data_IF_064115419727
#
_entry.id   IF_064115419727
#
_cell.length_a   1.000
_cell.length_b   1.000
_cell.length_c   1.000
_cell.angle_alpha   90.00
_cell.angle_beta   90.00
_cell.angle_gamma   90.00
#
_symmetry.space_group_name_H-M   'P 1'
#
loop_
_entity.id
_entity.type
_entity.pdbx_description
1 polymer ?
#
# COMPACT_ATOMS: atom_id res chain seq x y z
N UNK A 1 -9.64 0.53 -20.84
CA UNK A 1 -9.82 1.45 -19.35
C UNK A 1 -10.47 2.89 -19.87
N UNK A 2 -11.63 2.99 -19.78
CA UNK A 2 -12.53 4.78 -20.88
C UNK A 2 -11.73 5.83 -19.84
N UNK A 3 -11.09 6.89 -20.05
CA UNK A 3 -11.32 7.34 -18.96
C UNK A 3 -11.16 9.23 -19.10
N UNK A 4 -12.23 9.14 -18.42
CA UNK A 4 -13.02 11.23 -18.05
C UNK A 4 -11.56 11.83 -17.47
N UNK A 5 -11.43 12.40 -17.87
CA UNK A 5 -10.10 13.71 -17.37
C UNK A 5 -10.71 15.00 -16.90
N UNK A 6 -10.41 15.30 -16.02
CA UNK A 6 -10.60 15.96 -15.21
C UNK A 6 -10.13 17.04 -14.68
N UNK A 7 -10.13 18.40 -14.49
CA UNK A 7 -9.50 19.39 -14.02
C UNK A 7 -9.62 20.33 -13.32
N UNK A 8 -8.81 20.56 -12.33
CA UNK A 8 -8.36 21.41 -11.15
C UNK A 8 -8.87 22.75 -11.40
N UNK A 9 -8.57 23.35 -12.33
CA UNK A 9 -8.95 24.61 -12.75
C UNK A 9 -8.74 24.89 -14.27
N UNK A 10 -9.63 26.19 -14.36
CA UNK A 10 -9.53 26.52 -16.34
C UNK A 10 -8.55 25.86 -16.71
N UNK A 11 -8.59 25.03 -18.14
CA UNK A 11 -7.15 25.15 -18.39
C UNK A 11 -7.60 24.41 -19.75
N UNK A 12 -6.93 24.77 -21.01
CA UNK A 12 -6.87 23.81 -22.46
C UNK A 12 -7.44 22.29 -21.93
N UNK A 13 -8.37 21.63 -22.65
CA UNK A 13 -8.61 20.31 -23.11
C UNK A 13 -7.34 19.49 -23.30
N UNK A 14 -7.04 18.78 -23.14
CA UNK A 14 -5.97 17.70 -23.12
C UNK A 14 -6.61 17.23 -24.71
N UNK A 15 -5.61 17.46 -24.90
CA UNK A 15 -5.54 16.00 -26.55
C UNK A 15 -5.38 15.02 -26.61
N UNK A 16 -6.52 14.14 -26.90
CA UNK A 16 -6.19 12.99 -26.84
C UNK A 16 -7.53 12.15 -26.34
N UNK A 17 -7.24 13.01 -25.44
CA UNK A 17 -8.63 12.48 -23.74
C UNK A 17 -9.96 11.92 -25.20
N UNK A 18 -10.44 10.35 -24.28
CA UNK A 18 -11.64 10.38 -25.03
C UNK A 18 -12.53 11.26 -24.33
N UNK A 19 -12.61 11.27 -23.16
CA UNK A 19 -13.68 12.34 -22.24
C UNK A 19 -13.44 13.29 -21.49
N UNK A 20 -13.81 14.65 -21.56
CA UNK A 20 -13.46 15.88 -20.54
C UNK A 20 -14.18 15.86 -19.08
N UNK A 21 -14.54 16.30 -18.21
CA UNK A 21 -15.03 16.30 -17.03
C UNK A 21 -15.45 17.77 -17.19
N UNK A 22 -16.53 18.76 -17.59
CA UNK A 22 -16.67 20.21 -17.40
C UNK A 22 -16.95 20.61 -16.31
N UNK A 23 -16.39 20.92 -15.27
CA UNK A 23 -17.29 21.50 -14.11
C UNK A 23 -17.47 22.82 -13.85
N UNK A 24 -18.69 22.67 -13.74
CA UNK A 24 -19.09 24.77 -13.59
C UNK A 24 -19.18 25.17 -12.57
N UNK A 25 -18.12 25.24 -11.58
CA UNK A 25 -17.69 25.65 -10.50
C UNK A 25 -16.06 26.11 -10.49
N UNK A 26 -15.46 25.24 -12.00
CA UNK A 26 -14.35 25.43 -11.96
C UNK A 26 -14.28 26.42 -13.92
N UNK A 27 -15.29 25.85 -14.63
CA UNK A 27 -15.72 26.57 -15.89
C UNK A 27 -16.25 27.70 -15.64
N UNK A 28 -15.87 28.69 -16.93
CA UNK A 28 -16.76 29.98 -16.70
C UNK A 28 -18.22 29.92 -18.05
N UNK A 29 -17.22 28.89 -18.84
CA UNK A 29 -18.06 28.82 -20.06
C UNK A 29 -17.13 27.14 -20.38
N UNK A 30 -18.25 27.23 -21.46
CA UNK A 30 -18.17 25.24 -21.72
C UNK A 30 -17.47 25.33 -23.36
N UNK A 31 -16.19 24.70 -23.13
CA UNK A 31 -14.97 24.64 -24.22
C UNK A 31 -15.62 24.22 -25.48
N UNK A 32 -15.06 24.78 -26.60
CA UNK A 32 -15.45 24.27 -27.96
C UNK A 32 -14.77 22.77 -28.05
N UNK A 33 -15.82 21.66 -28.30
CA UNK A 33 -15.00 20.42 -28.43
C UNK A 33 -15.92 19.67 -28.74
N UNK A 34 -16.13 18.36 -29.02
CA UNK A 34 -17.43 17.32 -29.61
C UNK A 34 -18.21 17.02 -28.02
N UNK A 35 -19.51 17.39 -28.47
CA UNK A 35 -20.27 17.26 -27.07
C UNK A 35 -20.35 15.46 -26.60
N UNK A 36 -20.33 14.90 -27.57
CA UNK A 36 -20.09 13.69 -26.99
C UNK A 36 -18.96 13.01 -26.03
N UNK A 37 -17.92 13.80 -26.07
CA UNK A 37 -16.63 13.97 -25.43
C UNK A 37 -16.36 14.85 -24.40
N UNK A 38 -17.99 15.08 -23.69
CA UNK A 38 -18.02 16.23 -23.00
C UNK A 38 -19.19 15.73 -21.99
N UNK A 39 -18.59 15.46 -20.59
CA UNK A 39 -19.53 15.43 -19.43
C UNK A 39 -19.40 16.94 -18.75
N UNK A 40 -20.23 17.41 -18.63
CA UNK A 40 -20.67 18.80 -17.61
C UNK A 40 -21.10 18.32 -16.41
N UNK A 41 -20.79 18.29 -15.08
CA UNK A 41 -20.92 18.35 -14.02
C UNK A 41 -21.49 19.26 -13.19
N UNK A 42 -22.82 19.78 -12.85
CA UNK A 42 -23.23 21.21 -12.89
C UNK A 42 -23.02 22.06 -11.26
N UNK A 43 -22.02 20.59 -10.37
CA UNK A 43 -21.40 21.43 -9.16
C UNK A 43 -22.61 22.48 -7.90
N UNK A 44 -23.88 21.64 -8.28
CA UNK A 44 -24.66 22.52 -7.59
C UNK A 44 -25.48 23.97 -8.62
N UNK A 45 -24.92 23.97 -9.45
CA UNK A 45 -25.53 25.27 -10.79
C UNK A 45 -26.77 24.86 -11.10
N UNK A 46 -27.61 25.58 -12.39
CA UNK A 46 -28.75 25.74 -12.74
C UNK A 46 -28.19 24.60 -13.79
N UNK A 47 -29.12 23.52 -14.27
CA UNK A 47 -29.23 22.73 -15.81
C UNK A 47 -29.11 23.93 -16.43
N UNK A 48 -30.35 24.94 -16.71
CA UNK A 48 -30.65 25.84 -17.78
C UNK A 48 -28.75 26.34 -17.63
N UNK A 49 -27.71 25.97 -17.62
CA UNK A 49 -26.51 26.53 -17.68
C UNK A 49 -26.13 25.60 -18.93
N UNK A 50 -26.71 24.60 -18.73
CA UNK A 50 -26.09 23.60 -20.12
C UNK A 50 -27.07 24.04 -21.47
N UNK A 51 -26.04 24.36 -22.78
CA UNK A 51 -26.47 24.52 -23.99
C UNK A 51 -27.78 23.61 -24.60
N UNK A 52 -28.75 24.52 -24.99
CA UNK A 52 -29.53 23.55 -25.44
C UNK A 52 -29.23 22.57 -26.93
N UNK A 53 -29.23 21.47 -26.81
CA UNK A 53 -29.35 20.70 -28.06
C UNK A 53 -28.07 19.78 -27.63
N UNK A 54 -27.07 19.91 -26.51
CA UNK A 54 -25.86 19.47 -25.67
C UNK A 54 -26.03 18.13 -25.48
N UNK A 55 -25.74 17.32 -26.54
CA UNK A 55 -25.60 16.09 -26.91
C UNK A 55 -24.66 15.10 -26.04
N UNK A 56 -24.02 15.84 -25.06
CA UNK A 56 -22.79 14.78 -23.71
C UNK A 56 -23.85 14.41 -22.97
N UNK A 57 -23.00 14.34 -21.76
CA UNK A 57 -23.75 13.74 -20.19
C UNK A 57 -23.50 14.59 -19.60
N UNK A 58 -24.34 14.98 -18.89
CA UNK A 58 -24.73 16.06 -17.28
C UNK A 58 -24.68 14.81 -15.90
N UNK A 59 -23.98 15.53 -15.29
CA UNK A 59 -23.77 14.70 -14.33
C UNK A 59 -24.37 16.17 -12.90
N UNK A 60 -25.73 15.54 -12.86
CA UNK A 60 -26.57 16.68 -11.96
C UNK A 60 -26.35 16.44 -10.43
N UNK A 61 -25.39 15.65 -9.82
CA UNK A 61 -25.51 15.12 -8.28
C UNK A 61 -26.53 14.43 -8.14
N UNK A 62 -26.89 14.70 -6.79
CA UNK A 62 -28.15 13.92 -6.24
C UNK A 62 -29.50 13.78 -6.31
N UNK A 63 -29.41 15.08 -7.11
CA UNK A 63 -30.62 15.98 -7.43
C UNK A 63 -31.71 15.50 -8.33
N UNK A 64 -33.01 15.07 -8.16
CA UNK A 64 -33.78 14.47 -8.52
C UNK A 64 -34.54 15.38 -10.05
N UNK A 65 -33.55 15.84 -10.80
CA UNK A 65 -34.07 16.67 -11.60
C UNK A 65 -34.30 15.80 -13.70
N UNK A 66 -35.98 16.71 -13.42
CA UNK A 66 -36.20 15.94 -15.09
C UNK A 66 -35.62 16.65 -15.87
N UNK A 67 -34.75 16.34 -17.06
CA UNK A 67 -33.98 16.82 -18.23
C UNK A 67 -34.59 15.60 -19.29
N UNK A 68 -34.21 16.34 -20.53
CA UNK A 68 -33.71 15.96 -21.82
C UNK A 68 -32.65 15.40 -21.80
N UNK A 69 -31.60 15.56 -21.47
CA UNK A 69 -29.76 15.51 -21.53
C UNK A 69 -29.67 14.09 -20.74
N UNK A 70 -28.95 13.33 -21.64
CA UNK A 70 -28.36 12.39 -21.54
C UNK A 70 -27.89 12.45 -19.37
N UNK A 71 -28.39 11.88 -18.39
CA UNK A 71 -27.98 12.11 -17.19
C UNK A 71 -26.99 11.01 -16.59
N UNK A 72 -26.71 11.87 -15.70
CA UNK A 72 -25.73 10.69 -14.71
C UNK A 72 -26.32 11.67 -13.46
N UNK A 73 -26.63 10.88 -12.22
CA UNK A 73 -26.94 11.07 -11.22
C UNK A 73 -25.67 10.44 -10.40
N UNK A 74 -25.57 11.57 -9.37
CA UNK A 74 -24.29 11.37 -8.61
C UNK A 74 -23.93 11.28 -7.32
N UNK A 75 -23.69 10.11 -6.71
CA UNK A 75 -23.75 10.61 -5.22
C UNK A 75 -22.14 10.17 -4.48
N UNK A 76 -21.67 11.15 -3.90
CA UNK A 76 -20.49 11.07 -2.83
C UNK A 76 -20.98 11.28 -1.48
N UNK A 77 -20.34 9.93 -0.33
CA UNK A 77 -19.96 10.06 0.66
C UNK A 77 -18.81 10.18 1.02
N UNK A 78 -18.38 11.16 1.85
CA UNK A 78 -16.76 11.49 2.25
C UNK A 78 -16.55 10.89 3.69
N UNK A 79 -17.18 10.04 4.12
CA UNK A 79 -17.28 9.88 5.48
C UNK A 79 -17.35 8.31 5.69
N UNK A 80 -17.95 7.69 4.60
CA UNK A 80 -18.08 6.39 4.78
C UNK A 80 -17.84 5.18 3.26
N UNK A 81 -17.64 4.43 3.32
CA UNK A 81 -18.34 3.27 2.25
C UNK A 81 -19.58 2.68 2.72
N UNK A 82 -21.03 2.73 2.05
CA UNK A 82 -22.17 1.63 2.26
C UNK A 82 -22.19 0.46 1.98
N UNK A 83 -22.83 -0.46 2.92
CA UNK A 83 -22.59 -1.79 2.35
C UNK A 83 -23.03 -2.08 1.46
N UNK A 84 -22.50 -3.76 0.26
CA UNK A 84 -22.82 -3.64 -0.60
C UNK A 84 -24.48 -3.59 -1.35
N UNK A 85 -25.34 -4.08 -0.37
CA UNK A 85 -26.80 -3.79 -0.28
C UNK A 85 -26.93 -2.39 -0.44
N UNK A 86 -26.72 -1.25 0.60
CA UNK A 86 -26.83 0.14 0.68
C UNK A 86 -26.20 0.55 -0.83
N UNK A 87 -25.35 0.29 -1.59
CA UNK A 87 -24.50 0.41 -2.57
C UNK A 87 -25.76 0.45 -4.08
N UNK A 88 -25.99 -0.60 -4.06
CA UNK A 88 -26.79 -1.40 -5.07
C UNK A 88 -28.03 -0.53 -4.84
N UNK A 89 -28.80 -0.63 -3.68
CA UNK A 89 -30.15 0.16 -3.33
C UNK A 89 -30.07 2.06 -3.72
N UNK A 90 -29.01 2.65 -3.53
CA UNK A 90 -28.28 3.76 -3.66
C UNK A 90 -28.30 3.71 -5.34
N UNK A 91 -27.48 3.33 -5.86
CA UNK A 91 -27.35 3.43 -7.58
C UNK A 91 -28.75 2.72 -8.57
N UNK A 92 -29.83 1.76 -7.85
CA UNK A 92 -30.53 1.33 -8.50
C UNK A 92 -31.88 2.30 -8.72
N UNK A 93 -31.72 4.08 -8.01
CA UNK A 93 -32.50 4.60 -7.90
C UNK A 93 -32.74 5.70 -9.03
N UNK A 94 -33.67 6.13 -9.66
CA UNK A 94 -34.06 6.84 -10.53
C UNK A 94 -33.89 6.86 -11.77
N UNK A 95 -34.46 7.51 -12.80
CA UNK A 95 -33.91 7.11 -14.15
C UNK A 95 -32.93 7.80 -15.07
N UNK A 96 -31.57 7.91 -14.70
CA UNK A 96 -30.92 8.35 -14.91
C UNK A 96 -30.21 7.10 -15.78
N UNK A 97 -29.12 7.75 -16.80
CA UNK A 97 -28.51 6.44 -17.94
C UNK A 97 -27.74 6.17 -16.88
N UNK A 98 -26.89 6.78 -16.53
CA UNK A 98 -25.94 6.23 -15.47
C UNK A 98 -26.24 6.60 -14.01
N UNK A 99 -25.64 5.84 -13.49
CA UNK A 99 -25.63 6.08 -12.03
C UNK A 99 -23.93 6.03 -11.35
N UNK A 100 -23.47 7.30 -10.86
CA UNK A 100 -22.32 7.49 -9.71
C UNK A 100 -21.82 7.14 -8.89
N UNK A 101 -21.60 6.49 -7.90
CA UNK A 101 -21.30 6.38 -6.85
C UNK A 101 -19.46 6.53 -6.64
N UNK A 102 -19.63 7.59 -5.67
CA UNK A 102 -17.85 7.99 -5.17
C UNK A 102 -17.89 7.84 -3.24
N UNK A 103 -17.62 6.57 -2.51
CA UNK A 103 -17.34 6.70 -1.45
C UNK A 103 -16.15 6.09 -0.52
N UNK A 104 -16.10 7.26 0.27
CA UNK A 104 -14.74 7.18 1.12
C UNK A 104 -14.41 5.17 1.51
N UNK A 105 -13.39 4.95 1.27
CA UNK A 105 -12.69 4.04 1.20
C UNK A 105 -11.34 3.84 2.22
N UNK A 106 -11.53 3.24 3.39
CA UNK A 106 -10.16 3.29 4.20
C UNK A 106 -9.97 1.88 4.96
N UNK A 107 -10.96 0.23 3.86
CA UNK A 107 -10.92 -0.50 5.34
C UNK A 107 -10.68 -1.94 3.95
N UNK A 108 -10.80 -3.18 4.28
CA UNK A 108 -10.54 -3.89 2.81
C UNK A 108 -12.23 -4.25 2.79
N UNK A 109 -12.60 -4.06 4.14
CA UNK A 109 -14.24 -4.16 3.99
C UNK A 109 -14.79 -3.17 3.20
N UNK A 110 -14.80 -2.08 3.39
CA UNK A 110 -15.04 -1.05 2.21
C UNK A 110 -14.88 -1.33 0.62
N UNK A 111 -13.62 -1.50 0.79
CA UNK A 111 -13.14 -2.33 -0.92
C UNK A 111 -13.98 -3.39 -1.31
N UNK A 112 -14.17 -4.36 -0.63
CA UNK A 112 -14.92 -5.73 -1.17
C UNK A 112 -16.66 -5.06 -1.29
N UNK A 113 -17.38 -4.41 -0.31
CA UNK A 113 -18.17 -3.75 -0.62
C UNK A 113 -18.80 -2.86 -1.74
N UNK A 114 -17.60 -2.43 -1.97
CA UNK A 114 -17.58 -1.93 -3.64
C UNK A 114 -17.06 -2.73 -4.68
N UNK A 115 -16.78 -3.98 -4.64
CA UNK A 115 -16.28 -5.00 -5.53
C UNK A 115 -18.00 -5.78 -5.69
N UNK A 116 -18.31 -6.26 -4.13
CA UNK A 116 -19.50 -7.12 -4.37
C UNK A 116 -20.65 -6.18 -5.02
N UNK A 117 -20.82 -5.07 -4.78
CA UNK A 117 -22.17 -3.98 -5.29
C UNK A 117 -21.74 -4.28 -6.96
N UNK A 118 -20.78 -3.51 -7.23
CA UNK A 118 -19.75 -3.70 -8.54
C UNK A 118 -20.90 -5.23 -9.56
N UNK A 119 -21.01 -6.11 -9.12
CA UNK A 119 -21.29 -7.38 -9.48
C UNK A 119 -22.61 -7.63 -9.82
N UNK A 120 -23.87 -6.66 -8.97
CA UNK A 120 -24.97 -6.64 -8.30
C UNK A 120 -25.98 -5.24 -9.05
N UNK A 121 -25.47 -4.38 -9.68
CA UNK A 121 -25.91 -3.13 -10.42
C UNK A 121 -26.12 -3.72 -11.39
N UNK A 122 -27.76 -4.02 -11.77
CA UNK A 122 -28.07 -4.04 -13.09
C UNK A 122 -27.95 -2.61 -14.32
N UNK A 123 -27.70 -1.60 -14.02
CA UNK A 123 -27.54 -0.55 -14.99
C UNK A 123 -26.20 -0.14 -15.48
N UNK A 124 -25.83 0.72 -16.34
CA UNK A 124 -24.87 1.59 -16.56
C UNK A 124 -24.08 2.20 -15.09
N UNK A 125 -22.73 2.13 -14.94
CA UNK A 125 -22.75 2.84 -13.51
C UNK A 125 -21.16 3.22 -13.18
N UNK A 126 -20.54 4.25 -12.64
CA UNK A 126 -19.21 4.24 -12.20
C UNK A 126 -19.34 4.44 -10.69
N UNK A 127 -18.21 3.35 -10.42
CA UNK A 127 -18.15 3.12 -8.77
C UNK A 127 -16.59 3.56 -8.28
N UNK A 128 -16.57 3.92 -7.14
CA UNK A 128 -15.17 4.90 -6.72
C UNK A 128 -15.33 4.95 -5.70
N UNK A 129 -14.01 3.96 -5.14
CA UNK A 129 -13.56 4.25 -3.46
C UNK A 129 -12.44 5.38 -4.14
N UNK A 130 -13.00 6.56 -2.51
CA UNK A 130 -12.13 7.40 -2.31
C UNK A 130 -11.08 7.30 -1.31
N UNK A 131 -10.18 8.20 -1.51
CA UNK A 131 -8.73 8.04 -0.83
C UNK A 131 -8.00 6.59 -1.23
N UNK A 132 -6.65 6.99 -0.70
CA UNK A 132 -5.30 6.36 -0.89
C UNK A 132 -6.17 4.23 -1.30
N UNK A 133 -6.43 3.76 -0.16
CA UNK A 133 -6.76 2.23 -0.43
C UNK A 133 -7.45 2.47 -1.54
N UNK A 134 -8.33 3.44 -2.03
CA UNK A 134 -9.42 3.51 -2.80
C UNK A 134 -8.85 3.11 -4.32
N UNK A 135 -7.75 3.72 -4.40
CA UNK A 135 -6.49 4.01 -5.85
C UNK A 135 -6.97 2.59 -6.58
N UNK A 136 -7.25 1.62 -6.04
CA UNK A 136 -7.63 0.06 -6.70
C UNK A 136 -8.77 0.21 -7.70
N UNK A 137 -9.78 0.78 -7.18
CA UNK A 137 -10.67 0.38 -7.86
C UNK A 137 -10.57 1.46 -8.96
N UNK A 138 -10.19 2.80 -9.21
CA UNK A 138 -9.95 3.41 -10.12
C UNK A 138 -8.92 3.08 -11.59
N UNK A 139 -8.00 2.04 -11.01
CA UNK A 139 -6.93 1.09 -12.11
C UNK A 139 -8.06 -0.24 -12.40
N UNK A 140 -8.94 -0.53 -11.68
CA UNK A 140 -9.73 -1.83 -12.01
C UNK A 140 -11.04 -1.40 -12.09
N UNK A 141 -11.10 -0.28 -13.19
CA UNK A 141 -12.76 0.54 -13.78
C UNK A 141 -13.21 -0.67 -14.44
N UNK A 142 -12.40 -1.16 -15.41
CA UNK A 142 -13.14 -2.11 -16.66
C UNK A 142 -13.48 -3.59 -15.38
N UNK A 143 -13.00 -3.91 -14.63
CA UNK A 143 -13.19 -5.17 -13.74
C UNK A 143 -14.52 -4.73 -12.83
N UNK A 144 -14.76 -3.29 -12.11
CA UNK A 144 -15.95 -2.90 -11.82
C UNK A 144 -17.27 -2.92 -12.81
N UNK A 145 -17.08 -3.15 -13.80
CA UNK A 145 -18.09 -2.79 -15.14
C UNK A 145 -18.32 -1.38 -14.94
N UNK A 146 -17.66 -0.45 -14.78
CA UNK A 146 -17.66 0.73 -14.79
C UNK A 146 -17.66 1.45 -16.57
N UNK A 147 -18.79 2.19 -16.81
CA UNK A 147 -18.39 2.90 -18.49
C UNK A 147 -17.37 3.73 -18.49
N UNK A 148 -16.85 4.64 -17.37
CA UNK A 148 -15.32 4.92 -17.28
C UNK A 148 -14.77 5.66 -15.92
N UNK A 149 -13.82 5.89 -16.20
CA UNK A 149 -12.56 5.98 -14.22
C UNK A 149 -12.64 7.49 -14.88
N UNK A 150 -12.20 8.15 -13.55
CA UNK A 150 -11.36 9.42 -13.44
C UNK A 150 -10.08 10.02 -13.64
N UNK A 151 -9.51 10.75 -13.67
CA UNK A 151 -8.20 10.81 -14.46
C UNK A 151 -8.43 12.39 -14.21
N UNK A 152 -7.22 12.90 -13.70
CA UNK A 152 -6.83 14.30 -13.35
C UNK A 152 -5.51 14.81 -14.52
N UNK A 153 -5.78 16.55 -14.72
CA UNK A 153 -4.86 17.07 -15.77
C UNK A 153 -4.62 18.41 -14.82
N UNK A 154 -3.45 18.97 -14.79
CA UNK A 154 -2.79 19.56 -13.94
C UNK A 154 -3.29 19.48 -12.25
N UNK A 155 -4.03 19.58 -11.83
CA UNK A 155 -4.38 19.36 -9.69
C UNK A 155 -5.53 18.10 -9.76
N UNK A 156 -4.87 17.24 -9.10
CA UNK A 156 -6.15 16.29 -8.13
C UNK A 156 -7.15 17.15 -7.45
N UNK A 157 -8.47 16.63 -8.30
CA UNK A 157 -9.92 17.31 -7.69
C UNK A 157 -10.37 16.23 -6.15
N UNK A 158 -9.82 15.66 -6.00
CA UNK A 158 -10.00 13.72 -5.36
C UNK A 158 -9.16 13.64 -5.04
N UNK A 159 -9.35 13.47 -3.16
CA UNK A 159 -8.29 11.65 -2.40
C UNK A 159 -7.73 10.80 -3.59
N UNK A 160 -7.05 10.12 -3.73
CA UNK A 160 -6.63 8.70 -3.97
C UNK A 160 -7.07 8.91 -5.63
N UNK A 161 -6.75 9.99 -6.75
CA UNK A 161 -6.69 10.61 -7.62
C UNK A 161 -5.13 10.11 -8.93
N UNK A 162 -5.44 9.51 -9.58
CA UNK A 162 -4.11 9.77 -10.64
C UNK A 162 -4.48 10.33 -11.74
N UNK A 163 -3.33 11.18 -12.35
CA UNK A 163 -3.20 11.66 -13.34
C UNK A 163 -3.82 10.63 -14.67
N UNK A 164 -4.37 11.28 -15.62
CA UNK A 164 -4.96 10.75 -16.81
C UNK A 164 -3.76 10.20 -17.56
N UNK A 165 -2.41 10.53 -17.44
CA UNK A 165 -1.12 9.82 -18.21
C UNK A 165 -0.86 8.92 -17.52
N UNK A 166 -0.74 9.31 -15.94
CA UNK A 166 -0.86 7.52 -15.63
C UNK A 166 -1.65 6.58 -15.52
N UNK A 167 -2.94 6.58 -15.77
CA UNK A 167 -3.95 6.20 -16.40
C UNK A 167 -3.74 5.41 -17.21
N UNK A 168 -3.62 6.08 -18.34
CA UNK A 168 -3.59 5.80 -19.44
C UNK A 168 -1.84 4.50 -19.60
N UNK A 169 -0.74 4.50 -18.90
CA UNK A 169 0.32 3.98 -18.88
C UNK A 169 0.15 2.86 -18.31
N UNK A 170 -0.80 3.09 -17.49
CA UNK A 170 -0.92 1.79 -16.87
C UNK A 170 -2.30 0.73 -17.24
N UNK A 171 -3.27 1.51 -17.62
CA UNK A 171 -4.14 0.45 -18.64
C UNK A 171 -4.58 -0.03 -18.12
N UNK A 172 -5.81 -1.02 -18.16
CA UNK A 172 -6.50 -2.65 -17.47
C UNK A 172 -5.55 -3.39 -17.11
N UNK A 173 -4.93 -4.24 -17.96
CA UNK A 173 -3.78 -5.03 -17.86
C UNK A 173 -2.71 -4.90 -16.49
N UNK A 174 -2.48 -4.00 -16.31
CA UNK A 174 -0.73 -3.24 -15.53
C UNK A 174 -1.14 -4.31 -14.06
N UNK A 175 0.07 -4.97 -13.62
CA UNK A 175 0.27 -5.48 -12.31
C UNK A 175 -0.10 -4.88 -11.17
N UNK A 176 -0.81 -4.62 -10.58
CA UNK A 176 -0.94 -4.78 -9.43
C UNK A 176 -0.13 -5.42 -8.10
N UNK A 177 0.36 -4.79 -6.76
CA UNK A 177 1.11 -5.17 -5.84
C UNK A 177 1.02 -4.21 -4.78
N UNK A 178 1.22 -4.26 -4.00
CA UNK A 178 1.26 -3.07 -2.24
C UNK A 178 1.43 -4.01 -1.39
N UNK A 179 1.20 -3.19 -0.52
CA UNK A 179 1.70 -3.21 1.35
C UNK A 179 0.05 -3.30 1.98
N UNK A 180 0.51 -4.05 2.78
CA UNK A 180 -0.71 -3.60 3.84
C UNK A 180 -0.18 -3.64 5.47
N UNK A 181 -0.66 -2.52 6.26
CA UNK A 181 -0.77 -2.36 7.76
C UNK A 181 -1.11 -1.57 8.25
N UNK A 182 -0.66 -0.65 9.19
CA UNK A 182 -1.69 0.44 10.05
C UNK A 182 -0.44 1.05 11.03
N UNK A 183 -0.11 1.92 11.10
CA UNK A 183 -0.36 2.93 9.50
C UNK A 183 0.66 2.80 9.33
N UNK A 184 0.33 3.79 7.88
CA UNK A 184 1.22 3.43 6.27
C UNK A 184 2.08 4.55 6.17
N UNK A 185 1.54 5.71 6.44
CA UNK A 185 1.99 6.99 5.92
C UNK A 185 3.46 7.54 5.64
N UNK A 186 4.17 6.46 6.28
CA UNK A 186 5.68 6.31 6.30
C UNK A 186 6.43 5.71 5.35
N UNK A 187 5.76 4.34 5.09
CA UNK A 187 6.43 3.47 4.13
C UNK A 187 7.05 4.26 2.98
N UNK A 188 7.84 3.52 2.50
CA UNK A 188 9.20 4.00 1.69
C UNK A 188 8.99 2.80 0.65
N UNK A 189 8.43 1.68 0.84
CA UNK A 189 8.14 0.72 -0.19
C UNK A 189 7.78 1.20 -1.13
N UNK A 190 6.41 2.06 -1.66
CA UNK A 190 5.72 2.29 -3.17
C UNK A 190 6.89 2.87 -4.15
N UNK A 191 8.15 3.78 -3.37
CA UNK A 191 8.79 4.35 -4.01
C UNK A 191 9.52 3.03 -4.49
N UNK A 192 10.18 2.57 -3.68
CA UNK A 192 11.41 1.72 -4.27
C UNK A 192 10.65 0.72 -5.39
N UNK A 193 9.66 0.02 -4.83
CA UNK A 193 9.03 -1.33 -5.76
C UNK A 193 8.25 -0.63 -7.53
N UNK A 194 7.84 0.98 -7.47
CA UNK A 194 7.75 1.20 -8.37
C UNK A 194 8.67 1.71 -9.34
N UNK A 195 10.01 2.17 -8.63
CA UNK A 195 11.36 1.74 -9.51
C UNK A 195 12.02 0.84 -10.07
N UNK A 196 11.98 -0.12 -9.00
CA UNK A 196 12.22 -1.70 -9.92
C UNK A 196 11.19 -2.80 -10.73
N UNK A 197 9.92 -2.07 -10.95
CA UNK A 197 9.21 -2.32 -11.46
C UNK A 197 9.17 -1.62 -13.45
N UNK A 198 9.77 -0.47 -12.82
CA UNK A 198 10.04 0.45 -14.06
C UNK A 198 11.51 -0.24 -14.47
N UNK A 199 12.16 -0.31 -14.00
CA UNK A 199 13.49 -1.08 -14.79
C UNK A 199 13.49 -1.62 -15.07
N UNK A 200 12.81 -3.26 -14.64
CA UNK A 200 12.06 -4.29 -14.78
C UNK A 200 11.77 -4.22 -15.86
N UNK A 201 11.09 -3.03 -17.05
CA UNK A 201 10.27 -3.28 -17.93
C UNK A 201 8.67 -3.98 -17.22
N UNK A 202 8.26 -3.41 -16.00
CA UNK A 202 7.27 -4.24 -15.65
C UNK A 202 6.19 -2.75 -15.80
N UNK A 203 4.98 -3.19 -16.64
CA UNK A 203 3.62 -2.26 -16.42
C UNK A 203 3.18 -2.57 -14.90
N UNK A 204 3.18 -1.38 -13.90
CA UNK A 204 2.66 -2.10 -12.73
C UNK A 204 2.54 -0.41 -11.64
N UNK A 205 1.96 -0.82 -10.85
CA UNK A 205 1.96 -0.35 -9.30
C UNK A 205 1.76 -0.81 -8.02
N UNK A 206 2.73 -0.63 -7.04
CA UNK A 206 2.55 -0.67 -6.03
C UNK A 206 1.69 0.66 -4.90
N UNK A 207 0.47 -0.48 -4.55
CA UNK A 207 -0.68 0.13 -3.73
C UNK A 207 -0.27 0.20 -2.14
N UNK A 208 -0.69 0.98 -1.77
CA UNK A 208 -0.78 1.47 0.00
C UNK A 208 -2.14 0.70 0.29
N UNK A 209 -2.20 -0.26 0.99
CA UNK A 209 -3.38 -0.76 1.69
C UNK A 209 -3.66 -0.59 3.02
N UNK A 210 -3.37 1.11 3.42
CA UNK A 210 -3.76 1.32 4.99
C UNK A 210 -4.82 1.07 5.60
N UNK A 211 -5.07 0.07 6.21
CA UNK A 211 -6.41 -0.64 6.89
C UNK A 211 -6.09 -0.82 8.55
N UNK A 212 -7.30 -0.62 8.94
CA UNK A 212 -7.61 -0.80 10.50
C UNK A 212 -7.74 -2.23 10.87
N UNK A 213 -7.88 -3.49 10.38
CA UNK A 213 -7.80 -4.38 10.56
C UNK A 213 -7.76 -5.44 8.85
N UNK A 214 -7.72 -6.48 8.87
CA UNK A 214 -7.37 -7.60 7.55
C UNK A 214 -8.71 -8.10 6.98
N UNK A 215 -10.34 -7.56 7.99
CA UNK A 215 -11.42 -8.16 7.42
C UNK A 215 -11.88 -8.55 6.14
N UNK A 216 -12.14 -9.11 5.66
CA UNK A 216 -12.07 -9.05 3.87
C UNK A 216 -10.44 -9.08 2.92
N UNK A 217 -9.63 -8.93 3.02
CA UNK A 217 -8.01 -9.08 2.87
C UNK A 217 -7.80 -9.75 1.31
N UNK A 218 -8.65 -11.41 1.64
CA UNK A 218 -8.68 -12.22 0.19
C UNK A 218 -9.39 -12.13 -0.17
N UNK A 219 -10.23 -11.53 0.03
CA UNK A 219 -11.56 -11.56 -1.11
C UNK A 219 -11.12 -9.70 -1.69
N UNK A 220 -10.39 -9.14 -1.45
CA UNK A 220 -9.95 -7.49 -1.60
C UNK A 220 -8.36 -8.48 -2.85
N UNK A 221 -7.52 -8.88 -2.35
CA UNK A 221 -6.57 -9.66 -3.08
C UNK A 221 -7.03 -10.33 -4.17
N UNK A 222 -8.04 -11.33 -4.18
CA UNK A 222 -8.57 -12.00 -5.41
C UNK A 222 -9.53 -11.63 -6.38
N UNK A 223 -10.06 -10.58 -5.62
CA UNK A 223 -11.43 -9.49 -6.71
C UNK A 223 -10.78 -8.96 -7.21
N UNK A 224 -9.64 -8.04 -7.13
CA UNK A 224 -8.78 -6.76 -7.68
C UNK A 224 -7.48 -7.09 -8.68
N UNK A 225 -7.51 -8.94 -8.76
CA UNK A 225 -6.58 -9.14 -8.98
C UNK A 225 -4.86 -8.70 -8.97
N UNK A 226 -4.57 -8.60 -7.11
CA UNK A 226 -3.61 -8.22 -6.80
C UNK A 226 -2.57 -9.39 -6.84
N UNK A 227 -1.33 -9.21 -7.24
CA UNK A 227 -0.28 -9.92 -7.61
C UNK A 227 -0.01 -10.73 -6.18
N UNK A 228 0.27 -9.34 -5.49
CA UNK A 228 0.80 -9.84 -4.27
C UNK A 228 1.09 -8.26 -3.67
N UNK A 229 1.16 -9.13 -2.02
CA UNK A 229 1.53 -7.95 -1.17
C UNK A 229 2.11 -8.05 -0.04
N UNK A 230 3.57 -7.10 0.52
CA UNK A 230 3.94 -7.00 1.32
C UNK A 230 2.95 -6.85 2.84
N UNK A 231 2.96 -7.00 3.88
CA UNK A 231 2.55 -7.44 4.98
C UNK A 231 3.45 -6.50 6.04
N UNK A 232 3.58 -5.48 6.91
CA UNK A 232 4.02 -4.92 8.31
C UNK A 232 3.05 -5.03 9.38
N UNK A 233 4.08 -4.27 10.14
CA UNK A 233 2.91 -3.89 11.76
C UNK A 233 1.67 -3.07 11.34
N UNK A 234 0.97 -3.80 12.03
CA UNK A 234 0.44 -5.19 13.02
C UNK A 234 0.38 -6.36 12.62
N UNK A 235 0.33 -6.32 11.15
CA UNK A 235 -0.89 -7.89 10.59
C UNK A 235 0.34 -9.18 10.42
N UNK A 236 1.44 -8.99 10.60
CA UNK A 236 2.68 -10.20 10.25
C UNK A 236 2.14 -11.68 10.81
N UNK A 237 1.40 -11.45 11.99
CA UNK A 237 1.33 -12.81 12.53
C UNK A 237 -0.08 -13.12 12.04
N UNK A 238 -1.31 -12.04 11.87
CA UNK A 238 -2.62 -12.46 12.12
C UNK A 238 -2.59 -12.16 10.12
N UNK A 239 -2.05 -12.09 9.62
CA UNK A 239 -2.33 -12.66 7.90
C UNK A 239 -2.46 -13.70 7.88
N UNK A 240 -1.57 -14.71 8.55
CA UNK A 240 -1.52 -16.32 8.27
C UNK A 240 -2.44 -16.82 8.20
N UNK A 241 -3.93 -15.95 9.50
CA UNK A 241 -5.32 -16.95 9.27
C UNK A 241 -6.40 -16.82 7.67
N UNK A 242 -5.62 -15.80 6.95
CA UNK A 242 -6.18 -15.20 5.68
C UNK A 242 -5.52 -16.00 4.66
N UNK A 243 -4.64 -16.90 4.73
CA UNK A 243 -3.52 -17.53 3.63
C UNK A 243 -4.15 -19.05 3.39
N UNK A 244 -3.80 -19.91 2.09
CA UNK A 244 -4.06 -20.92 1.78
C UNK A 244 -3.08 -21.48 2.52
N UNK A 245 -2.09 -21.17 2.25
CA UNK A 245 -0.36 -22.15 3.01
C UNK A 245 0.67 -20.91 2.85
N UNK A 246 1.05 -21.49 3.95
CA UNK A 246 2.64 -20.58 4.17
C UNK A 246 3.71 -21.27 3.63
N UNK A 247 4.82 -20.83 3.57
CA UNK A 247 6.16 -21.76 3.76
C UNK A 247 6.84 -21.93 4.72
N UNK A 248 7.60 -23.05 4.98
CA UNK A 248 8.36 -23.56 6.14
C UNK A 248 8.91 -22.65 7.30
N UNK A 249 9.51 -21.76 6.53
CA UNK A 249 10.11 -20.80 7.16
C UNK A 249 9.45 -19.70 7.84
N UNK A 250 8.11 -19.24 7.08
CA UNK A 250 7.13 -18.54 7.69
C UNK A 250 6.68 -19.31 8.91
N UNK A 251 6.05 -20.57 8.74
CA UNK A 251 5.64 -21.31 9.36
C UNK A 251 6.20 -21.42 10.88
N UNK A 252 8.00 -21.83 10.73
CA UNK A 252 8.62 -21.71 11.78
C UNK A 252 8.97 -20.59 12.81
N UNK A 253 9.12 -18.96 12.20
CA UNK A 253 8.64 -17.96 12.57
C UNK A 253 7.22 -17.28 12.77
N UNK A 254 6.47 -17.90 12.55
CA UNK A 254 5.25 -17.39 12.96
C UNK A 254 4.69 -15.97 12.39
N UNK A 255 5.55 -15.61 11.38
CA UNK A 255 5.04 -14.38 10.61
C UNK A 255 5.18 -14.75 9.55
N UNK A 256 4.27 -13.33 8.50
CA UNK A 256 4.44 -13.58 7.03
C UNK A 256 4.78 -12.25 6.87
N UNK A 257 5.44 -11.37 5.86
CA UNK A 257 5.44 -9.79 5.74
C UNK A 257 5.04 -9.93 4.14
N UNK A 258 5.36 -11.12 2.75
CA UNK A 258 5.22 -11.29 1.85
C UNK A 258 4.26 -12.49 1.44
N UNK A 259 2.66 -12.00 0.82
CA UNK A 259 1.94 -12.41 0.00
C UNK A 259 1.78 -12.51 -1.44
N UNK A 260 1.70 -14.06 -1.94
CA UNK A 260 1.89 -13.95 -3.10
C UNK A 260 0.39 -14.44 -3.68
N UNK A 261 0.00 -14.01 -4.73
CA UNK A 261 -1.13 -14.80 -5.35
C UNK A 261 -1.34 -15.51 -6.91
N UNK A 262 -1.45 -16.73 -6.59
CA UNK A 262 -1.15 -17.86 -7.76
C UNK A 262 -2.15 -18.51 -7.94
N UNK A 263 -3.06 -17.27 -8.90
CA UNK A 263 -3.93 -17.68 -9.63
C UNK A 263 -5.19 -17.81 -8.63
N UNK A 264 -5.05 -17.02 -7.75
CA UNK A 264 -6.28 -16.99 -6.53
C UNK A 264 -5.61 -17.49 -5.09
N UNK A 265 -4.84 -18.40 -5.30
CA UNK A 265 -4.05 -19.29 -4.14
C UNK A 265 -3.20 -17.98 -3.02
N UNK A 266 -3.28 -17.74 -2.11
CA UNK A 266 -2.94 -16.99 -1.80
C UNK A 266 -1.33 -17.67 -0.32
N UNK A 267 -0.50 -17.65 -1.14
CA UNK A 267 0.89 -18.29 -0.10
C UNK A 267 1.35 -17.00 0.71
N UNK A 268 2.02 -17.26 1.38
CA UNK A 268 2.78 -16.61 2.56
C UNK A 268 4.08 -16.77 2.48
N UNK A 269 4.78 -16.19 2.68
CA UNK A 269 6.41 -16.16 2.63
C UNK A 269 7.04 -14.50 3.80
N UNK A 270 7.91 -15.16 3.98
CA UNK A 270 8.72 -14.07 4.61
C UNK A 270 10.07 -13.65 4.59
N UNK A 271 10.41 -12.58 3.93
CA UNK A 271 11.35 -12.24 2.99
C UNK A 271 12.08 -11.72 4.11
N UNK A 272 11.99 -10.91 5.26
CA UNK A 272 12.59 -10.40 6.15
C UNK A 272 13.86 -11.11 6.73
N UNK A 273 13.75 -12.19 6.52
CA UNK A 273 15.35 -13.47 7.08
C UNK A 273 16.22 -13.36 5.99
N UNK A 274 15.55 -13.04 4.91
CA UNK A 274 16.79 -12.31 3.55
C UNK A 274 17.04 -11.32 3.47
N UNK A 275 15.97 -10.13 3.92
CA UNK A 275 16.67 -8.58 4.55
C UNK A 275 17.75 -8.83 5.16
N UNK A 276 17.82 -9.29 6.80
CA UNK A 276 18.56 -9.48 7.38
C UNK A 276 20.22 -9.95 6.83
N UNK A 277 20.00 -11.02 6.19
CA UNK A 277 20.95 -11.98 5.41
C UNK A 277 21.61 -10.76 5.15
N UNK A 278 21.09 -10.03 3.88
CA UNK A 278 21.64 -8.89 2.75
C UNK A 278 22.26 -7.65 3.85
N UNK A 279 22.03 -7.38 4.78
CA UNK A 279 22.28 -6.53 5.74
C UNK A 279 23.14 -6.67 6.24
N UNK A 280 23.34 -7.95 6.61
CA UNK A 280 24.63 -8.38 7.39
C UNK A 280 25.58 -9.29 6.87
N UNK A 281 25.89 -9.20 5.36
CA UNK A 281 26.54 -10.11 4.18
C UNK A 281 27.72 -9.67 4.59
N UNK A 282 28.55 -8.17 4.85
CA UNK A 282 29.43 -8.18 5.64
C UNK A 282 30.31 -8.03 6.92
N UNK A 283 29.58 -8.87 7.66
CA UNK A 283 29.39 -8.97 9.23
C UNK A 283 29.59 -10.30 9.39
N UNK A 284 30.69 -10.50 9.95
CA UNK A 284 31.71 -11.99 10.47
C UNK A 284 30.22 -12.31 11.56
N UNK A 285 29.50 -13.20 11.61
CA UNK A 285 28.79 -13.73 12.30
C UNK A 285 28.51 -14.99 13.54
N UNK A 286 29.35 -16.12 12.49
CA UNK A 286 29.55 -17.33 12.92
C UNK A 286 30.12 -17.25 14.64
N UNK A 287 29.73 -17.92 15.18
CA UNK A 287 30.09 -18.16 16.59
C UNK A 287 29.89 -16.80 17.90
N UNK A 288 29.66 -15.70 17.21
CA UNK A 288 29.24 -14.32 17.77
C UNK A 288 27.97 -13.92 18.61
N UNK A 289 27.93 -13.45 19.40
CA UNK A 289 27.11 -13.26 20.63
C UNK A 289 25.87 -11.94 20.03
N UNK A 290 24.57 -12.56 19.67
CA UNK A 290 23.84 -11.08 19.21
C UNK A 290 22.66 -10.77 19.90
N UNK A 291 22.50 -9.75 20.18
CA UNK A 291 21.32 -9.36 21.38
C UNK A 291 20.32 -8.91 20.56
N UNK A 292 19.03 -9.54 20.27
CA UNK A 292 17.75 -8.96 19.56
C UNK A 292 17.10 -8.15 20.60
N UNK A 293 16.64 -6.74 20.28
CA UNK A 293 16.26 -5.97 21.08
C UNK A 293 14.56 -5.81 20.50
N UNK A 294 13.32 -6.27 21.08
CA UNK A 294 12.02 -6.47 20.41
C UNK A 294 11.71 -8.10 20.58
N UNK A 295 10.28 -8.16 20.35
CA UNK A 295 9.36 -9.05 20.52
C UNK A 295 8.33 -9.65 19.60
N UNK A 296 8.60 -8.49 18.39
CA UNK A 296 7.53 -8.47 17.35
C UNK A 296 7.92 -9.25 16.01
N UNK A 297 6.95 -9.74 14.94
CA UNK A 297 7.44 -10.22 14.16
C UNK A 297 9.27 -10.33 13.04
N UNK A 298 9.26 -8.97 13.36
CA UNK A 298 11.07 -8.45 12.97
C UNK A 298 12.10 -9.34 13.94
N UNK A 299 11.71 -9.03 14.85
CA UNK A 299 12.86 -9.76 16.24
C UNK A 299 12.14 -11.49 16.08
N UNK A 300 11.38 -11.82 15.77
CA UNK A 300 11.35 -13.60 14.97
C UNK A 300 11.86 -13.80 14.07
N UNK A 301 11.95 -12.67 12.88
CA UNK A 301 12.67 -13.23 11.80
C UNK A 301 14.04 -12.64 11.84
N UNK A 302 14.95 -11.93 12.98
CA UNK A 302 16.00 -11.68 13.65
C UNK A 302 16.45 -13.01 14.46
N UNK A 303 15.80 -13.31 15.51
CA UNK A 303 15.96 -14.79 15.59
C UNK A 303 16.37 -15.93 15.26
N UNK A 304 15.31 -16.36 13.96
CA UNK A 304 15.30 -17.46 13.05
C UNK A 304 17.03 -17.63 11.98
N UNK A 305 16.65 -16.21 11.94
CA UNK A 305 17.96 -15.73 10.70
C UNK A 305 19.65 -15.61 11.09
N UNK A 306 19.67 -15.21 12.53
CA UNK A 306 20.78 -15.32 13.09
C UNK A 306 21.31 -16.45 13.69
N UNK A 307 20.59 -17.26 14.26
CA UNK A 307 20.43 -18.32 15.00
C UNK A 307 20.86 -19.42 13.13
N UNK A 308 20.50 -19.68 12.43
CA UNK A 308 21.02 -20.14 10.92
C UNK A 308 22.47 -19.56 10.68
N UNK A 309 22.43 -18.50 10.86
CA UNK A 309 23.67 -17.82 10.93
C UNK A 309 25.15 -18.39 11.43
N UNK A 310 24.39 -18.91 12.63
CA UNK A 310 25.63 -19.72 13.37
C UNK A 310 25.78 -18.86 14.76
N UNK A 311 25.13 -17.63 15.03
CA UNK A 311 25.17 -16.68 16.52
C UNK A 311 24.47 -17.40 17.96
N UNK A 312 24.93 -16.82 18.91
CA UNK A 312 24.46 -16.87 20.13
C UNK A 312 23.14 -16.23 20.56
N UNK A 313 22.45 -16.39 20.45
CA UNK A 313 21.58 -15.06 20.29
C UNK A 313 20.58 -14.92 21.48
N UNK A 314 20.65 -13.76 22.18
CA UNK A 314 19.68 -13.27 23.14
C UNK A 314 18.86 -12.62 22.99
N UNK A 315 17.72 -12.34 23.83
CA UNK A 315 16.45 -11.26 22.93
C UNK A 315 16.02 -11.03 24.48
N UNK A 316 15.73 -9.12 24.28
CA UNK A 316 15.26 -8.61 25.04
C UNK A 316 13.94 -7.97 24.52
N UNK A 317 13.20 -7.95 25.29
CA UNK A 317 11.34 -6.90 25.43
C UNK A 317 10.55 -6.68 26.77
N UNK A 318 9.86 -5.41 26.22
CA UNK A 318 8.88 -5.16 27.07
C UNK A 318 8.06 -6.05 27.35
N UNK A 319 7.11 -7.18 26.41
CA UNK A 319 6.48 -8.38 26.44
C UNK A 319 6.82 -9.18 27.02
N UNK A 320 6.63 -9.64 28.39
CA UNK A 320 7.84 -10.31 28.65
C UNK A 320 7.26 -12.18 28.26
N UNK A 321 6.12 -12.35 28.20
CA UNK A 321 5.38 -13.47 27.65
C UNK A 321 5.93 -13.77 25.89
N UNK A 322 5.37 -12.65 25.41
CA UNK A 322 6.75 -13.08 23.79
C UNK A 322 7.89 -12.97 23.35
N UNK A 323 8.90 -12.85 24.26
CA UNK A 323 9.95 -12.83 24.92
C UNK A 323 10.47 -13.97 25.09
N UNK A 324 9.31 -14.93 26.16
CA UNK A 324 9.77 -16.14 26.43
C UNK A 324 9.26 -16.96 25.39
N UNK A 325 8.11 -17.25 24.55
CA UNK A 325 7.95 -17.95 23.55
C UNK A 325 9.30 -17.87 22.55
N UNK A 326 9.65 -16.61 22.24
CA UNK A 326 10.27 -16.61 21.21
C UNK A 326 11.61 -17.56 21.52
N UNK A 327 12.27 -16.78 22.78
CA UNK A 327 13.17 -18.00 23.43
C UNK A 327 12.83 -19.36 23.19
N UNK A 328 12.12 -19.71 23.77
CA UNK A 328 11.69 -21.21 23.38
C UNK A 328 11.60 -22.09 22.40
N UNK A 329 11.10 -20.79 21.45
CA UNK A 329 11.07 -21.58 19.92
C UNK A 329 13.01 -21.75 19.24
N UNK A 330 13.32 -20.37 19.52
CA UNK A 330 14.37 -20.72 18.63
C UNK A 330 15.82 -20.04 19.84
N UNK A 331 15.59 -20.97 20.89
CA UNK A 331 16.94 -21.22 22.10
C UNK A 331 17.39 -19.84 22.43
N UNK A 332 17.02 -19.10 22.06
CA UNK A 332 17.36 -17.43 22.26
C UNK A 332 17.50 -17.40 23.90
N UNK A 333 18.67 -16.95 24.32
CA UNK A 333 19.02 -16.78 25.64
C UNK A 333 18.07 -15.65 26.27
N UNK A 334 17.34 -15.54 27.51
CA UNK A 334 16.71 -14.30 27.74
C UNK A 334 17.82 -13.00 28.44
N UNK A 335 17.17 -11.69 27.82
CA UNK A 335 18.73 -11.06 28.82
C UNK A 335 18.03 -9.72 29.23
N UNK A 336 18.16 -9.04 30.27
CA UNK A 336 17.33 -8.04 30.68
C UNK A 336 18.73 -7.23 31.55
N UNK A 337 20.03 -7.25 31.03
CA UNK A 337 20.82 -6.53 31.01
C UNK A 337 21.07 -4.85 30.08
N UNK A 338 22.76 -5.21 30.42
CA UNK A 338 23.28 -3.94 29.55
C UNK A 338 23.45 -4.30 27.88
N UNK A 339 24.04 -3.75 26.91
CA UNK A 339 24.94 -4.17 25.86
C UNK A 339 26.35 -4.73 25.75
N UNK A 340 26.30 -4.93 27.01
CA UNK A 340 28.18 -5.61 27.29
C UNK A 340 28.32 -6.95 26.79
N UNK A 341 29.55 -6.70 26.30
CA UNK A 341 30.00 -8.49 26.03
C UNK A 341 28.73 -9.07 24.68
N UNK A 342 28.13 -8.11 23.89
CA UNK A 342 27.45 -9.16 22.91
C UNK A 342 28.72 -8.32 21.82
N UNK A 343 28.65 -8.84 20.74
CA UNK A 343 29.22 -8.59 19.17
C UNK A 343 28.32 -7.89 18.31
N UNK A 344 27.09 -8.40 18.33
CA UNK A 344 26.00 -7.60 17.34
C UNK A 344 24.53 -7.36 18.13
N UNK A 345 24.08 -5.88 17.84
CA UNK A 345 23.10 -5.66 18.49
C UNK A 345 22.16 -5.11 17.51
N UNK A 346 21.21 -5.91 17.82
CA UNK A 346 19.92 -5.51 16.99
C UNK A 346 18.79 -4.64 17.49
N UNK A 347 18.23 -4.05 16.49
CA UNK A 347 17.27 -2.80 17.31
C UNK A 347 15.70 -3.55 16.62
N UNK A 348 14.95 -4.34 16.88
CA UNK A 348 13.51 -5.17 16.17
C UNK A 348 12.45 -4.24 16.51
N UNK A 349 12.83 -2.94 17.39
CA UNK A 349 11.47 -2.05 18.13
C UNK A 349 11.57 -0.88 16.82
N UNK A 350 10.02 -0.41 17.15
CA UNK A 350 9.91 1.09 16.80
C UNK A 350 10.73 2.11 17.53
N UNK A 351 11.12 2.11 18.49
CA UNK A 351 11.83 2.84 19.46
C UNK A 351 13.05 3.59 18.12
N UNK A 352 13.11 4.94 17.65
CA UNK A 352 14.16 5.77 17.35
C UNK A 352 13.42 6.19 16.11
N UNK A 353 11.82 5.64 15.88
CA UNK A 353 11.04 6.34 15.16
C UNK A 353 10.46 7.90 15.54
N UNK A 354 10.48 7.61 16.91
CA UNK A 354 9.55 9.33 17.84
C UNK A 354 11.05 9.68 18.94
N UNK A 355 10.99 10.48 18.94
CA UNK A 355 12.53 10.83 19.64
C UNK A 355 13.14 10.73 21.07
N UNK A 356 14.18 10.42 21.21
CA UNK A 356 15.05 10.36 22.34
C UNK A 356 14.66 9.30 23.63
N UNK A 357 14.36 7.98 22.70
CA UNK A 357 14.01 6.89 23.96
C UNK A 357 15.35 5.92 23.35
N UNK A 358 16.12 4.85 23.72
CA UNK A 358 16.99 3.55 23.50
C UNK A 358 16.06 2.19 23.65
N UNK A 359 15.97 1.68 22.97
CA UNK A 359 15.89 -0.01 23.32
C UNK A 359 15.47 -0.26 24.20
N UNK A 360 17.22 -0.62 24.65
CA UNK A 360 17.85 -1.44 25.79
C UNK A 360 18.84 -0.03 26.42
N UNK A 361 19.19 -0.69 27.54
CA UNK A 361 20.27 0.20 28.69
C UNK A 361 21.62 0.07 27.41
N UNK A 362 22.22 1.16 26.87
CA UNK A 362 23.04 0.92 26.22
C UNK A 362 24.41 0.91 26.70
N UNK A 363 24.72 1.02 28.22
CA UNK A 363 26.18 1.04 28.98
C UNK A 363 26.78 -0.32 28.63
N UNK A 364 27.80 0.52 28.26
CA UNK A 364 28.84 -0.59 28.04
C UNK A 364 29.08 -1.06 26.09
N UNK A 365 28.16 0.08 25.36
CA UNK A 365 28.72 -0.28 23.78
C UNK A 365 29.96 0.01 23.97
N UNK A 366 30.83 -0.55 23.45
CA UNK A 366 32.41 -0.73 22.29
C UNK A 366 32.21 -0.25 20.67
N UNK A 367 33.58 0.33 20.44
CA UNK A 367 34.14 0.13 19.51
C UNK A 367 33.83 -0.80 18.58
N UNK A 368 34.00 -2.52 19.06
CA UNK A 368 34.54 -3.75 18.52
C UNK A 368 32.90 -4.18 18.14
N UNK A 369 31.97 -3.78 18.54
CA UNK A 369 30.21 -4.03 18.62
C UNK A 369 29.54 -3.79 16.89
N UNK A 370 28.99 -4.27 16.13
CA UNK A 370 27.69 -3.88 15.17
C UNK A 370 26.65 -3.77 15.97
N UNK A 371 26.21 -2.46 15.53
CA UNK A 371 24.75 -2.46 15.76
C UNK A 371 23.76 -2.19 14.40
N UNK A 372 22.90 -3.23 14.76
CA UNK A 372 21.82 -2.89 13.76
C UNK A 372 20.92 -2.60 13.97
N UNK A 373 20.57 -1.21 13.26
CA UNK A 373 19.30 -0.78 13.30
C UNK A 373 17.89 -0.79 12.09
N UNK A 374 17.04 -1.75 12.58
CA UNK A 374 15.92 -1.85 11.61
C UNK A 374 15.18 -0.55 11.40
N UNK A 375 15.08 0.61 11.84
CA UNK A 375 14.89 1.73 11.49
C UNK A 375 15.45 2.39 10.24
N UNK A 376 15.40 2.81 9.85
CA UNK A 376 14.94 3.39 8.23
C UNK A 376 14.80 4.77 7.55
N UNK A 377 15.73 5.51 7.30
CA UNK A 377 15.44 7.08 7.12
C UNK A 377 15.55 8.19 7.70
N UNK A 378 15.86 7.85 8.27
CA UNK A 378 16.62 9.04 9.73
C UNK A 378 17.58 8.64 10.72
N UNK A 379 18.56 9.30 11.11
CA UNK A 379 19.38 8.72 12.63
C UNK A 379 18.74 8.95 13.11
N UNK A 380 18.36 7.46 14.00
CA UNK A 380 18.07 7.39 15.48
C UNK A 380 18.82 7.79 16.50
N UNK A 381 18.57 7.91 18.20
CA UNK A 381 19.41 8.20 19.24
C UNK A 381 20.55 6.60 18.75
N UNK A 382 19.90 5.47 18.77
CA UNK A 382 21.31 4.09 18.75
C UNK A 382 22.02 4.62 18.12
N UNK A 383 21.91 4.63 16.51
CA UNK A 383 22.35 4.80 15.49
C UNK A 383 23.76 6.09 15.85
N UNK A 384 23.38 7.56 16.27
CA UNK A 384 23.88 8.21 17.36
C UNK A 384 24.56 8.18 17.71
N UNK A 385 24.80 6.70 18.83
CA UNK A 385 25.57 6.81 20.05
C UNK A 385 27.01 5.75 19.68
N UNK A 386 26.04 5.10 18.40
CA UNK A 386 26.99 3.69 18.22
C UNK A 386 28.27 4.60 17.08
N UNK A 387 27.66 5.57 16.71
CA UNK A 387 28.63 6.05 15.80
C UNK A 387 29.64 6.95 16.30
N UNK A 388 29.32 7.73 17.74
CA UNK A 388 29.98 8.54 18.45
C UNK A 388 30.75 7.25 18.95
N UNK A 389 30.85 6.38 19.65
CA UNK A 389 31.72 5.15 19.82
C UNK A 389 32.64 4.81 19.00
N UNK A 390 32.08 4.99 17.62
CA UNK A 390 32.95 4.27 16.53
C UNK A 390 32.71 2.49 16.24
N UNK A 391 31.47 2.38 16.63
CA UNK A 391 30.80 1.41 16.26
C UNK A 391 30.68 1.14 14.45
N UNK A 392 30.74 -0.27 14.34
CA UNK A 392 30.30 -0.53 13.26
C UNK A 392 28.42 -0.34 12.55
N UNK A 393 28.12 0.61 12.47
CA UNK A 393 26.67 0.55 12.10
C UNK A 393 25.90 -0.37 10.66
N UNK A 394 24.69 -1.28 10.85
CA UNK A 394 24.56 -1.72 9.66
C UNK A 394 23.18 -0.95 9.35
N UNK A 395 22.57 -0.19 8.43
CA UNK A 395 21.10 0.75 8.40
C UNK A 395 20.36 -0.12 7.88
N UNK A 396 18.87 0.16 8.66
CA UNK A 396 17.93 -0.94 8.01
C UNK A 396 17.87 -0.88 7.01
N UNK A 397 18.03 0.54 5.80
CA UNK A 397 17.92 0.70 4.49
C UNK A 397 17.94 -0.66 3.91
N UNK A 398 19.55 -1.16 4.32
CA UNK A 398 19.86 -2.59 3.48
C UNK A 398 19.15 -3.60 3.61
N UNK A 399 18.36 -3.59 4.74
CA UNK A 399 17.62 -4.83 4.94
C UNK A 399 16.16 -4.50 4.14
N UNK A 400 15.64 -3.13 4.07
CA UNK A 400 14.36 -2.99 3.11
C UNK A 400 14.72 -3.41 1.82
N UNK A 401 16.22 -2.86 1.46
CA UNK A 401 16.47 -2.97 -0.04
C UNK A 401 16.34 -4.81 -0.43
N UNK A 402 16.79 -5.48 0.81
CA UNK A 402 17.36 -7.22 0.55
C UNK A 402 16.04 -7.83 0.60
N UNK A 403 14.78 -7.10 1.70
CA UNK A 403 14.04 -7.98 1.91
C UNK A 403 12.85 -7.40 0.78
N UNK A 404 12.57 -6.08 0.20
CA UNK A 404 12.12 -5.89 -1.09
C UNK A 404 12.35 -6.70 -2.23
N UNK A 405 13.75 -6.99 -2.83
CA UNK A 405 14.42 -7.44 -4.16
C UNK A 405 13.85 -8.91 -3.35
N UNK A 406 13.59 -9.73 -2.40
CA UNK A 406 13.10 -11.02 -2.41
C UNK A 406 11.76 -10.92 -2.79
N UNK A 407 10.79 -10.01 -1.96
CA UNK A 407 9.42 -9.71 -2.58
C UNK A 407 9.22 -9.86 -3.95
N UNK A 408 10.06 -9.01 -4.69
CA UNK A 408 10.06 -8.51 -6.36
C UNK A 408 10.39 -9.70 -7.16
N UNK A 409 11.31 -10.83 -6.45
CA UNK A 409 11.34 -12.33 -7.12
C UNK A 409 10.49 -13.07 -7.48
N UNK A 410 10.06 -13.07 -5.95
CA UNK A 410 8.87 -13.97 -5.54
C UNK A 410 7.40 -13.59 -6.88
N UNK A 411 6.98 -12.44 -6.79
CA UNK A 411 6.32 -11.91 -7.18
C UNK A 411 6.62 -11.97 -9.22
N UNK A 412 7.56 -12.07 -9.73
CA UNK A 412 7.95 -11.51 -10.96
C UNK A 412 8.41 -12.69 -11.36
N UNK A 413 9.53 -13.47 -10.63
CA UNK A 413 10.50 -14.15 -11.26
C UNK A 413 11.87 -13.86 -11.99
N UNK A 414 12.11 -12.57 -11.21
CA UNK A 414 13.01 -11.72 -12.69
C UNK A 414 13.84 -11.32 -10.99
N UNK A 415 15.12 -10.45 -10.79
CA UNK A 415 15.72 -10.12 -10.09
C UNK A 415 15.98 -9.03 -10.43
N UNK A 416 15.77 -7.66 -9.02
CA UNK A 416 15.47 -6.55 -9.57
C UNK A 416 16.57 -5.84 -9.57
N UNK A 417 17.22 -4.23 -10.10
CA UNK A 417 18.52 -3.85 -9.62
C UNK A 417 18.28 -3.05 -8.26
N UNK A 418 19.13 -3.33 -7.06
CA UNK A 418 19.17 -3.23 -6.04
C UNK A 418 19.89 -2.04 -6.06
N UNK A 419 20.65 -1.73 -6.82
CA UNK A 419 21.14 -0.10 -6.95
C UNK A 419 19.66 1.05 -7.20
N UNK A 420 19.01 0.54 -7.77
CA UNK A 420 17.88 1.53 -8.54
C UNK A 420 16.62 1.37 -6.91
N UNK A 421 16.80 0.07 -6.62
CA UNK A 421 15.76 0.44 -5.23
C UNK A 421 16.20 1.02 -4.43
N UNK A 422 17.67 1.01 -3.65
CA UNK A 422 18.32 2.15 -2.85
C UNK A 422 18.19 3.29 -3.08
N UNK A 423 18.44 3.71 -4.34
CA UNK A 423 18.63 4.92 -4.59
C UNK A 423 17.02 6.00 -4.73
N UNK A 424 15.99 4.84 -4.91
CA UNK A 424 14.44 5.48 -4.19
C UNK A 424 13.87 6.01 -3.06
N UNK A 425 15.18 5.26 -2.43
CA UNK A 425 15.45 5.14 -1.01
C UNK A 425 15.62 6.97 -0.67
N UNK A 426 16.64 7.56 -1.29
CA UNK A 426 17.01 8.82 -0.98
C UNK A 426 16.00 10.25 -1.40
#
# INVERSE_FOLDING_TARGET
>A
MKICTTYGSAMPLRKGAEMHEIRLDVFDSIPDADDRSLLITLCGKDIGQVPEGFGGLVDVGDRNISTQFRKIRSIHDFDRTPSADGIVAILSEGDQEISKGAFKASSFTDLDSILEASKRIGRKHVLIGMGQIGEVTRIRSTLLGNEFTFGFDGVSTAPGQLSADRMEQLGDDCTLIGITGHPLSHSRSPAMQDAAMRAAGINGKYLIFDSPDLDHVEDVVRGYDIRGMNVTIPYKQSIMEHLDSVSKASSSIGAVNTVINDDGKLIGDNTDIIGIEYALLDVPLRDRKALIMGSGGAARAAAYALDSLGCHVSISGRNKATVGEISKEFGAEIHSGTVEGFDLIVNCTPIGLVDGEYPADMTGLKKDQTVFDMVYGRDTPLTSMASSRGCRIVDGKEMLVGQGAASFRMWFGKEPDCDIMRGALE
#
